data_IF_378457415234
#
_entry.id   IF_378457415234
#
_cell.length_a   1.000
_cell.length_b   1.000
_cell.length_c   1.000
_cell.angle_alpha   90.00
_cell.angle_beta   90.00
_cell.angle_gamma   90.00
#
_symmetry.space_group_name_H-M   'P 1'
#
loop_
_entity.id
_entity.type
_entity.pdbx_description
1 polymer ?
#
# COMPACT_ATOMS: atom_id res chain seq x y z
N UNK A 1 -33.78 -1.83 -3.01
CA UNK A 1 -32.98 -2.07 -1.96
C UNK A 1 -31.67 -3.28 -2.04
N UNK A 2 -32.35 -4.29 -2.97
CA UNK A 2 -30.98 -5.64 -3.07
C UNK A 2 -30.19 -5.44 -4.35
N UNK A 3 -29.99 -4.73 -4.81
CA UNK A 3 -28.90 -3.60 -6.31
C UNK A 3 -28.16 -2.80 -5.32
N UNK A 4 -28.12 -1.86 -4.81
CA UNK A 4 -27.52 -1.16 -3.84
C UNK A 4 -26.25 -1.90 -3.02
N UNK A 5 -26.79 -2.76 -1.96
CA UNK A 5 -26.31 -3.69 -1.50
C UNK A 5 -24.93 -4.65 -2.32
N UNK A 6 -25.63 -4.94 -3.29
CA UNK A 6 -24.62 -5.61 -4.54
C UNK A 6 -23.65 -4.76 -4.68
N UNK A 7 -23.92 -3.79 -5.12
CA UNK A 7 -23.05 -2.71 -5.39
C UNK A 7 -21.87 -2.65 -4.66
N UNK A 8 -22.50 -2.20 -3.22
CA UNK A 8 -21.26 -1.58 -2.12
C UNK A 8 -20.61 -3.30 -1.64
N UNK A 9 -21.08 -4.11 -2.19
CA UNK A 9 -20.66 -5.34 -1.59
C UNK A 9 -19.40 -5.98 -2.58
N UNK A 10 -19.45 -5.33 -4.08
CA UNK A 10 -18.35 -5.06 -5.28
C UNK A 10 -17.45 -4.00 -5.11
N UNK A 11 -17.78 -2.97 -4.62
CA UNK A 11 -16.79 -2.32 -4.17
C UNK A 11 -16.02 -2.14 -3.30
N UNK A 12 -16.55 -3.13 -2.31
CA UNK A 12 -15.55 -3.05 -0.88
C UNK A 12 -14.92 -4.12 -1.00
N UNK A 13 -15.20 -5.33 -2.18
CA UNK A 13 -13.96 -6.53 -2.54
C UNK A 13 -13.14 -5.87 -3.38
N UNK A 14 -13.37 -4.82 -4.54
CA UNK A 14 -12.58 -4.41 -4.56
C UNK A 14 -11.41 -3.30 -3.97
N UNK A 15 -11.61 -2.62 -3.12
CA UNK A 15 -10.89 -2.08 -2.81
C UNK A 15 -10.05 -2.79 -1.70
N UNK A 16 -10.71 -3.74 -0.88
CA UNK A 16 -9.88 -4.35 -0.35
C UNK A 16 -9.07 -5.71 -1.08
N UNK A 17 -8.74 -5.99 -1.91
CA UNK A 17 -8.14 -6.82 -3.15
C UNK A 17 -7.27 -5.81 -3.50
N UNK A 18 -7.44 -4.10 -3.72
CA UNK A 18 -6.74 -3.38 -4.07
C UNK A 18 -5.74 -3.35 -3.27
N UNK A 19 -6.36 -2.88 -1.82
CA UNK A 19 -4.95 -2.90 -0.23
C UNK A 19 -4.22 -3.76 -0.05
N UNK A 20 -4.66 -5.27 -0.67
CA UNK A 20 -3.64 -6.20 -0.98
C UNK A 20 -2.68 -6.49 -1.58
N UNK A 21 -3.05 -5.93 -3.05
CA UNK A 21 -1.72 -5.29 -3.60
C UNK A 21 -0.29 -4.01 -3.40
N UNK A 22 -1.53 -3.33 -3.46
CA UNK A 22 -0.94 -1.77 -2.51
C UNK A 22 -0.17 -2.42 -1.16
N UNK A 23 -0.51 -3.24 -0.31
CA UNK A 23 0.37 -3.48 0.72
C UNK A 23 1.27 -4.84 0.21
N UNK A 24 1.37 -5.05 -0.41
CA UNK A 24 2.25 -5.60 -0.80
C UNK A 24 3.85 -5.07 -1.72
N UNK A 25 3.43 -4.26 -2.42
CA UNK A 25 4.54 -2.95 -2.97
C UNK A 25 4.71 -2.30 -1.68
N UNK A 26 3.45 -1.92 -0.76
CA UNK A 26 4.17 -0.85 0.47
C UNK A 26 5.64 -2.06 1.37
N UNK A 27 5.42 -3.02 1.39
CA UNK A 27 6.26 -4.07 1.86
C UNK A 27 7.53 -4.30 1.05
N UNK A 28 7.46 -4.11 -0.30
CA UNK A 28 8.49 -4.08 -1.11
C UNK A 28 9.45 -3.06 -0.68
N UNK A 29 8.73 -1.94 -0.88
CA UNK A 29 8.99 0.11 -0.80
C UNK A 29 10.06 0.16 0.64
N UNK A 30 9.55 -0.60 2.04
CA UNK A 30 9.96 -0.38 2.72
C UNK A 30 11.15 -1.21 3.05
N UNK A 31 11.04 -2.36 2.51
CA UNK A 31 12.19 -3.12 2.65
C UNK A 31 13.24 -2.62 1.91
N UNK A 32 13.41 -2.03 0.74
CA UNK A 32 14.52 -1.05 -0.13
C UNK A 32 15.17 0.03 0.74
N UNK A 33 14.02 0.33 1.28
CA UNK A 33 14.19 1.98 2.50
C UNK A 33 14.99 1.16 3.48
N UNK A 34 14.66 0.54 3.93
CA UNK A 34 15.50 -0.11 5.46
C UNK A 34 17.01 -0.54 5.21
N UNK A 35 16.83 -1.17 4.04
CA UNK A 35 17.73 -2.14 3.02
C UNK A 35 19.15 -0.33 2.74
N UNK A 36 18.20 0.21 2.35
CA UNK A 36 19.23 1.69 2.08
C UNK A 36 19.66 2.89 3.00
N UNK A 37 18.63 2.47 3.61
CA UNK A 37 19.38 3.43 5.40
C UNK A 37 20.01 2.44 6.45
N UNK A 38 20.35 0.95 6.12
CA UNK A 38 21.23 0.34 6.98
C UNK A 38 22.28 0.12 6.09
N UNK A 39 22.49 0.47 4.68
CA UNK A 39 23.48 0.31 3.74
C UNK A 39 24.05 -1.10 3.76
N UNK A 40 23.04 -2.02 3.76
CA UNK A 40 23.14 -3.54 3.43
C UNK A 40 22.51 -3.41 1.47
N UNK A 41 23.08 -4.58 1.24
CA UNK A 41 22.71 -4.88 0.19
C UNK A 41 21.27 -5.07 -0.26
N UNK A 42 20.96 -4.92 -0.93
CA UNK A 42 19.35 -5.05 -1.69
C UNK A 42 19.07 -6.36 -1.70
N UNK A 43 18.18 -6.87 -1.63
CA UNK A 43 17.77 -8.82 -1.74
C UNK A 43 17.63 -8.79 -3.11
N UNK A 44 18.06 -9.78 -3.67
CA UNK A 44 18.03 -10.50 -5.09
C UNK A 44 17.04 -10.62 -5.96
N UNK A 45 16.16 -10.81 -5.15
CA UNK A 45 14.43 -10.61 -5.87
C UNK A 45 14.22 -9.30 -5.55
N UNK A 46 14.23 -8.06 -5.48
CA UNK A 46 14.02 -6.72 -5.60
C UNK A 46 14.52 -6.21 -6.39
N UNK A 47 15.94 -6.78 -6.73
CA UNK A 47 17.16 -6.05 -7.44
C UNK A 47 16.60 -5.47 -8.72
N UNK A 48 15.85 -6.18 -9.37
CA UNK A 48 15.15 -6.18 -11.03
C UNK A 48 14.12 -4.64 -10.52
N UNK A 49 12.95 -4.72 -9.50
CA UNK A 49 12.02 -3.73 -9.10
C UNK A 49 12.61 -2.36 -8.83
N UNK A 50 14.05 -2.52 -8.04
CA UNK A 50 14.43 -1.77 -7.09
C UNK A 50 14.68 0.03 -7.92
N UNK A 51 14.89 -0.10 -8.92
CA UNK A 51 15.34 1.08 -9.86
C UNK A 51 13.71 1.81 -10.53
N UNK A 52 12.85 0.84 -10.29
CA UNK A 52 11.51 1.25 -10.21
C UNK A 52 11.07 1.96 -8.41
N UNK A 53 11.37 0.96 -7.90
CA UNK A 53 10.50 1.42 -6.83
C UNK A 53 11.30 2.29 -5.97
N UNK A 54 12.87 2.62 -6.29
CA UNK A 54 13.06 3.67 -5.82
C UNK A 54 13.44 4.97 -6.28
N UNK A 55 12.38 5.01 -7.66
CA UNK A 55 12.14 6.16 -8.64
C UNK A 55 10.79 6.98 -8.01
N UNK A 56 10.01 5.73 -7.74
CA UNK A 56 8.62 5.58 -6.90
C UNK A 56 8.78 6.01 -5.06
N UNK A 57 10.29 5.82 -4.93
CA UNK A 57 10.53 6.25 -3.20
C UNK A 57 10.76 8.03 -3.41
N UNK A 58 11.59 8.45 -4.16
CA UNK A 58 11.82 9.33 -4.74
C UNK A 58 10.96 10.36 -4.98
N UNK A 59 9.81 9.88 -5.31
CA UNK A 59 8.47 11.27 -6.43
C UNK A 59 7.81 11.39 -4.95
N UNK A 60 7.86 10.03 -4.05
CA UNK A 60 6.81 10.24 -3.04
C UNK A 60 7.29 11.00 -1.37
N UNK A 61 6.44 12.89 -2.03
CA UNK A 61 7.07 13.47 -0.83
C UNK A 61 6.93 13.22 0.20
N UNK A 62 7.81 13.36 1.24
CA UNK A 62 7.44 12.66 2.49
C UNK A 62 6.10 13.19 3.48
N UNK A 63 5.14 14.50 3.24
CA UNK A 63 4.03 14.73 2.96
C UNK A 63 3.38 13.64 2.91
N UNK A 64 3.37 13.02 2.37
CA UNK A 64 1.73 12.07 1.52
C UNK A 64 2.01 10.58 2.16
N UNK A 65 3.16 10.43 2.82
CA UNK A 65 3.62 9.03 3.25
C UNK A 65 2.74 8.47 4.94
N UNK A 66 2.59 9.39 5.85
CA UNK A 66 1.59 9.70 6.82
C UNK A 66 0.42 9.32 6.92
N UNK A 67 -0.23 10.23 5.59
CA UNK A 67 -1.76 10.36 5.43
C UNK A 67 -2.26 9.40 5.08
N UNK A 68 -1.63 8.46 4.25
CA UNK A 68 -2.15 6.86 3.46
C UNK A 68 -2.38 5.95 4.20
N UNK A 69 -1.27 5.73 5.55
CA UNK A 69 -1.47 4.99 6.61
C UNK A 69 -3.14 5.28 7.70
N UNK A 70 -2.96 6.63 7.92
CA UNK A 70 -4.46 7.06 8.80
C UNK A 70 -5.68 6.49 8.44
N UNK A 71 -5.98 6.50 6.28
CA UNK A 71 -7.01 6.31 6.06
C UNK A 71 -7.59 5.22 5.77
N UNK A 72 -6.91 3.95 6.08
CA UNK A 72 -6.84 3.14 5.31
C UNK A 72 -7.78 2.01 7.08
N UNK A 73 -6.79 2.62 8.09
CA UNK A 73 -7.26 2.23 9.93
C UNK A 73 -8.35 2.52 9.75
N UNK A 74 -9.33 3.50 9.23
CA UNK A 74 -10.82 4.03 10.10
C UNK A 74 -11.92 3.02 9.07
N UNK A 75 -11.58 2.93 7.93
CA UNK A 75 -12.99 2.52 6.94
C UNK A 75 -12.94 1.32 7.77
N UNK A 76 -12.47 0.49 8.06
CA UNK A 76 -12.82 -1.17 9.36
C UNK A 76 -13.49 -0.93 10.30
N UNK A 77 -13.57 -0.17 11.06
CA UNK A 77 -14.24 0.14 12.16
C UNK A 77 -16.16 0.63 12.29
N UNK A 78 -16.12 1.29 11.36
CA UNK A 78 -17.40 2.53 11.30
C UNK A 78 -18.73 2.11 10.84
N UNK A 79 -19.03 1.05 10.61
CA UNK A 79 -20.14 0.48 9.75
C UNK A 79 -20.87 -0.68 10.28
N UNK A 80 -20.58 -1.26 11.92
CA UNK A 80 -21.47 -2.20 12.18
C UNK A 80 -22.26 -1.17 13.39
N UNK A 81 -23.66 -0.86 13.24
CA UNK A 81 -24.44 -0.22 13.79
C UNK A 81 -25.48 -1.30 14.26
#
# INVERSE_FOLDING_TARGET
MLRRNIRQRKEYLYRKNLEGKERMLYEKKRKIKEALEEGKPIPTELRNEEAALRQEIDLEDEQTTGAKQLITMDETNGKLG
#
